data_IF_593080060585
#
_entry.id   IF_593080060585
#
_cell.length_a   1.000
_cell.length_b   1.000
_cell.length_c   1.000
_cell.angle_alpha   90.00
_cell.angle_beta   90.00
_cell.angle_gamma   90.00
#
_symmetry.space_group_name_H-M   'P 1'
#
loop_
_entity.id
_entity.type
_entity.pdbx_description
1 polymer ?
#
# COMPACT_ATOMS: atom_id res chain seq x y z
N UNK A 1 -21.58 -19.44 -9.02
CA UNK A 1 -22.64 -18.64 -9.60
C UNK A 1 -22.68 -17.59 -8.19
N UNK A 2 -23.36 -17.63 -7.23
CA UNK A 2 -23.52 -16.22 -6.24
C UNK A 2 -22.37 -15.47 -6.24
N UNK A 3 -21.05 -15.97 -6.09
CA UNK A 3 -20.02 -15.01 -5.38
C UNK A 3 -19.93 -13.97 -7.35
N UNK A 4 -20.47 -14.60 -8.37
CA UNK A 4 -19.98 -13.84 -9.97
C UNK A 4 -20.71 -12.65 -9.35
N UNK A 5 -22.72 -13.33 -9.39
CA UNK A 5 -23.71 -12.36 -9.21
C UNK A 5 -23.28 -11.02 -8.14
N UNK A 6 -23.07 -11.02 -7.32
CA UNK A 6 -22.82 -10.25 -6.26
C UNK A 6 -21.44 -9.34 -6.41
N UNK A 7 -20.67 -10.00 -7.17
CA UNK A 7 -19.69 -9.17 -7.52
C UNK A 7 -19.41 -8.89 -9.51
N UNK A 8 -20.70 -8.73 -9.92
CA UNK A 8 -20.68 -8.32 -11.09
C UNK A 8 -20.04 -7.41 -11.67
N UNK A 9 -20.25 -6.45 -11.25
CA UNK A 9 -20.02 -5.04 -11.51
C UNK A 9 -18.54 -5.23 -12.02
N UNK A 10 -17.67 -5.79 -10.47
CA UNK A 10 -15.98 -5.64 -10.68
C UNK A 10 -15.88 -6.67 -11.90
N UNK A 11 -16.56 -7.47 -12.30
CA UNK A 11 -16.07 -8.27 -13.41
C UNK A 11 -15.98 -7.83 -14.95
N UNK A 12 -17.36 -6.66 -14.71
CA UNK A 12 -17.90 -6.16 -15.67
C UNK A 12 -17.29 -4.81 -15.78
N UNK A 13 -16.50 -4.28 -14.79
CA UNK A 13 -15.23 -3.37 -14.65
C UNK A 13 -13.79 -3.68 -15.24
N UNK A 14 -13.62 -5.48 -15.18
CA UNK A 14 -12.42 -5.58 -15.49
C UNK A 14 -12.96 -6.17 -17.14
N UNK A 15 -13.59 -7.29 -17.53
CA UNK A 15 -14.10 -7.77 -18.61
C UNK A 15 -14.54 -7.39 -19.83
N UNK A 16 -15.34 -6.02 -19.57
CA UNK A 16 -15.99 -5.62 -20.36
C UNK A 16 -16.36 -4.14 -20.31
N UNK A 17 -15.48 -2.92 -19.96
CA UNK A 17 -15.25 -1.84 -19.19
C UNK A 17 -16.26 -0.80 -20.58
N UNK A 18 -17.92 -0.88 -20.46
CA UNK A 18 -18.29 0.41 -21.36
C UNK A 18 -17.60 1.69 -21.21
N UNK A 19 -17.01 2.28 -22.12
CA UNK A 19 -16.97 3.86 -21.73
C UNK A 19 -16.18 4.35 -20.58
N UNK A 20 -15.50 3.36 -19.52
CA UNK A 20 -14.32 3.98 -18.42
C UNK A 20 -13.32 3.15 -19.11
N UNK A 21 -12.10 4.16 -19.33
CA UNK A 21 -10.85 3.72 -19.49
C UNK A 21 -10.11 3.56 -18.15
N UNK A 22 -9.98 2.65 -17.34
CA UNK A 22 -9.06 2.35 -16.22
C UNK A 22 -7.52 3.02 -16.04
N UNK A 23 -6.91 3.81 -15.39
CA UNK A 23 -5.49 4.02 -15.15
C UNK A 23 -4.68 2.50 -15.41
N UNK A 24 -5.01 1.76 -15.33
CA UNK A 24 -4.23 0.80 -14.95
C UNK A 24 -4.06 0.25 -16.46
N UNK A 25 -4.38 1.16 -17.88
CA UNK A 25 -3.92 1.01 -19.25
C UNK A 25 -2.41 1.72 -19.23
N UNK A 26 -2.26 2.49 -18.36
CA UNK A 26 -0.98 2.89 -17.87
C UNK A 26 -0.05 2.06 -16.77
N UNK A 27 -0.61 1.17 -16.67
CA UNK A 27 0.38 0.09 -15.52
C UNK A 27 1.16 -0.58 -16.24
N UNK A 28 2.69 0.03 -16.06
CA UNK A 28 4.06 -1.02 -15.87
C UNK A 28 4.06 -2.14 -15.53
N UNK A 29 3.82 -2.97 -15.52
CA UNK A 29 4.38 -4.60 -14.66
C UNK A 29 6.19 -4.61 -14.53
N UNK A 30 6.72 -3.66 -15.17
CA UNK A 30 8.08 -4.55 -14.85
C UNK A 30 9.09 -3.14 -14.17
N UNK A 31 7.58 -1.84 -14.20
CA UNK A 31 8.16 -0.86 -12.88
C UNK A 31 9.24 -1.08 -11.91
N UNK A 32 8.82 -2.16 -10.97
CA UNK A 32 9.63 -2.31 -9.67
C UNK A 32 9.90 -3.70 -9.84
N UNK A 33 9.83 -4.34 -10.89
CA UNK A 33 9.87 -5.92 -11.34
C UNK A 33 11.12 -6.42 -12.19
N UNK A 34 12.78 -6.71 -11.88
CA UNK A 34 13.87 -7.10 -12.87
C UNK A 34 13.81 -8.71 -13.32
N UNK A 35 14.10 -8.68 -14.13
CA UNK A 35 14.10 -10.13 -15.10
C UNK A 35 15.56 -11.07 -13.93
N UNK A 36 15.27 -11.15 -13.15
CA UNK A 36 16.60 -12.20 -12.47
C UNK A 36 16.10 -13.04 -12.84
N UNK A 37 17.25 -14.45 -12.82
CA UNK A 37 16.92 -15.54 -12.58
C UNK A 37 17.55 -15.76 -10.66
N UNK A 38 18.63 -15.27 -10.62
CA UNK A 38 18.52 -15.51 -8.99
C UNK A 38 17.91 -15.04 -8.14
N UNK A 39 17.44 -13.19 -8.72
CA UNK A 39 16.13 -12.82 -8.12
C UNK A 39 15.50 -13.56 -7.84
N UNK A 40 15.05 -14.75 -8.75
CA UNK A 40 13.48 -15.72 -9.04
C UNK A 40 13.93 -16.53 -8.03
N UNK A 41 15.12 -17.02 -7.71
CA UNK A 41 15.44 -18.46 -6.78
C UNK A 41 15.61 -17.89 -5.74
N UNK A 42 15.90 -16.81 -5.32
CA UNK A 42 15.58 -16.26 -3.77
C UNK A 42 14.20 -15.88 -3.54
N UNK A 43 13.37 -15.42 -4.39
CA UNK A 43 12.23 -15.34 -4.01
C UNK A 43 11.06 -16.30 -3.88
N UNK A 44 11.82 -17.22 -4.82
CA UNK A 44 11.01 -18.67 -4.17
C UNK A 44 11.21 -19.33 -3.34
N UNK A 45 12.78 -19.24 -2.50
CA UNK A 45 12.99 -19.72 -1.10
C UNK A 45 13.00 -18.96 0.25
N UNK A 46 13.04 -17.52 -0.30
CA UNK A 46 11.91 -16.50 0.55
C UNK A 46 10.36 -17.15 0.96
N UNK A 47 10.02 -17.60 0.06
CA UNK A 47 8.29 -17.82 0.36
C UNK A 47 7.79 -18.85 0.61
N UNK A 48 9.10 -20.17 0.17
CA UNK A 48 8.99 -21.48 0.76
C UNK A 48 9.31 -21.07 2.18
N UNK A 49 10.32 -20.66 2.86
CA UNK A 49 10.60 -20.79 4.39
C UNK A 49 9.83 -19.38 5.25
N UNK A 50 9.51 -18.62 4.39
CA UNK A 50 8.38 -17.24 5.13
C UNK A 50 7.30 -17.08 4.68
N UNK A 51 6.28 -17.09 4.32
CA UNK A 51 5.11 -17.48 3.70
C UNK A 51 4.76 -15.28 3.70
N UNK A 52 3.72 -15.52 2.83
CA UNK A 52 3.91 -13.85 2.36
C UNK A 52 2.92 -12.98 4.12
N UNK A 53 3.73 -12.01 4.20
CA UNK A 53 2.61 -10.71 5.72
C UNK A 53 1.52 -10.58 5.30
N UNK A 54 1.12 -10.25 3.75
CA UNK A 54 -0.65 -9.86 3.31
C UNK A 54 -1.11 -10.78 3.78
N UNK A 55 -1.06 -12.53 3.72
CA UNK A 55 -1.74 -13.70 3.97
C UNK A 55 -1.91 -14.07 5.28
N UNK A 56 -0.66 -13.76 5.54
CA UNK A 56 -0.36 -14.65 7.26
C UNK A 56 1.09 -14.89 7.26
N UNK A 57 2.18 -14.19 7.83
CA UNK A 57 3.34 -14.80 7.58
C UNK A 57 3.37 -16.40 8.87
N UNK A 58 3.88 -17.49 8.07
CA UNK A 58 4.29 -18.50 8.67
C UNK A 58 5.65 -19.28 8.09
N UNK A 59 6.27 -19.48 9.37
CA UNK A 59 8.23 -19.84 9.13
C UNK A 59 7.56 -21.30 8.56
N UNK A 60 7.92 -22.15 7.78
CA UNK A 60 8.05 -23.48 7.60
C UNK A 60 8.79 -24.43 7.94
N UNK A 61 10.12 -24.06 8.63
CA UNK A 61 11.19 -24.75 9.19
C UNK A 61 10.38 -25.89 10.38
N UNK A 62 9.60 -25.28 11.56
CA UNK A 62 9.05 -26.40 12.86
C UNK A 62 8.44 -26.96 11.44
N UNK A 63 7.67 -26.68 10.43
CA UNK A 63 6.59 -27.58 10.19
C UNK A 63 7.51 -28.80 8.98
N UNK A 64 8.35 -28.12 8.58
CA UNK A 64 9.32 -28.93 7.55
C UNK A 64 9.81 -29.95 8.83
N UNK A 65 10.76 -30.10 9.36
CA UNK A 65 11.38 -31.08 10.54
C UNK A 65 10.06 -32.09 10.97
N UNK A 66 8.87 -31.52 11.08
CA UNK A 66 7.73 -32.35 11.68
C UNK A 66 7.21 -33.38 10.51
N UNK A 67 7.60 -32.89 9.43
CA UNK A 67 7.00 -33.82 7.97
C UNK A 67 8.34 -34.64 7.87
N UNK A 68 9.39 -34.38 8.09
CA UNK A 68 10.37 -35.26 7.94
C UNK A 68 10.69 -36.04 9.28
N UNK A 69 10.92 -35.75 10.15
CA UNK A 69 10.26 -37.16 11.24
C UNK A 69 9.03 -37.73 11.40
N UNK A 70 7.86 -37.21 10.77
CA UNK A 70 6.78 -38.14 9.95
C UNK A 70 7.23 -39.02 8.84
N UNK A 71 7.71 -38.63 8.08
CA UNK A 71 8.50 -39.57 7.20
C UNK A 71 9.30 -40.85 7.49
N UNK A 72 10.44 -40.03 8.56
CA UNK A 72 11.28 -41.28 9.07
C UNK A 72 10.29 -42.46 10.13
N UNK A 73 9.78 -41.97 10.79
CA UNK A 73 8.62 -42.88 11.63
C UNK A 73 7.53 -44.09 10.83
N UNK A 74 7.43 -43.59 9.43
CA UNK A 74 6.76 -44.82 8.44
C UNK A 74 7.44 -44.87 7.42
N UNK A 75 8.82 -44.43 6.79
CA UNK A 75 9.28 -45.32 6.06
C UNK A 75 8.70 -45.06 4.54
N UNK A 76 7.60 -44.79 4.24
CA UNK A 76 6.77 -44.14 3.00
C UNK A 76 6.25 -42.66 2.60
N UNK A 77 6.27 -42.38 1.66
CA UNK A 77 5.51 -41.01 1.06
C UNK A 77 4.12 -40.59 2.18
N UNK A 78 4.20 -39.69 2.85
CA UNK A 78 3.21 -39.15 3.27
C UNK A 78 2.15 -38.32 2.83
N UNK A 79 0.90 -38.18 3.07
CA UNK A 79 0.18 -36.83 2.69
C UNK A 79 0.92 -35.44 3.21
N UNK A 80 0.91 -35.25 4.07
CA UNK A 80 2.31 -33.99 4.25
C UNK A 80 3.10 -33.94 3.16
N UNK A 81 4.22 -34.58 2.70
CA UNK A 81 4.94 -34.31 1.48
C UNK A 81 4.18 -34.06 0.15
N UNK A 82 3.07 -34.77 0.26
CA UNK A 82 2.09 -34.26 -1.26
C UNK A 82 2.14 -32.62 -0.81
N UNK A 83 0.94 -32.48 0.02
CA UNK A 83 1.12 -31.02 0.10
C UNK A 83 2.55 -30.21 0.20
N UNK A 84 3.14 -30.43 0.93
CA UNK A 84 5.15 -29.95 0.64
C UNK A 84 5.29 -29.51 -1.07
N UNK A 85 4.90 -30.61 -2.25
CA UNK A 85 5.71 -30.54 -3.06
C UNK A 85 4.34 -29.89 -3.73
N UNK A 86 3.12 -29.94 -3.51
CA UNK A 86 2.48 -28.80 -3.96
C UNK A 86 2.48 -26.94 -3.44
N UNK A 87 3.45 -27.03 -2.24
CA UNK A 87 3.92 -25.93 -2.00
C UNK A 87 5.13 -25.68 -2.41
N UNK A 88 5.79 -26.43 -2.73
CA UNK A 88 6.68 -25.74 -3.75
C UNK A 88 6.26 -25.83 -4.84
N UNK A 89 5.86 -26.11 -5.69
CA UNK A 89 5.24 -25.97 -7.02
C UNK A 89 4.33 -24.29 -6.95
N UNK A 90 4.06 -24.00 -5.93
CA UNK A 90 3.67 -22.70 -5.62
C UNK A 90 4.51 -21.84 -5.63
N UNK A 91 5.82 -22.01 -4.89
CA UNK A 91 6.49 -20.72 -4.50
C UNK A 91 7.50 -21.05 -5.94
N UNK A 92 7.57 -21.90 -6.69
CA UNK A 92 8.26 -21.54 -7.66
C UNK A 92 7.78 -21.09 -8.69
N UNK A 93 6.52 -21.37 -9.38
CA UNK A 93 5.44 -20.69 -9.46
C UNK A 93 5.02 -18.80 -9.27
N UNK A 94 4.88 -18.49 -8.04
CA UNK A 94 5.37 -17.54 -7.65
C UNK A 94 6.75 -16.69 -7.93
N UNK A 95 7.65 -17.30 -7.71
CA UNK A 95 9.20 -16.41 -7.89
C UNK A 95 9.61 -16.40 -9.49
N UNK A 96 9.14 -17.09 -10.16
CA UNK A 96 9.15 -17.29 -11.79
C UNK A 96 8.14 -16.49 -12.54
N UNK A 97 6.68 -15.89 -11.55
CA UNK A 97 6.32 -15.33 -12.44
C UNK A 97 6.62 -14.12 -13.11
N UNK A 98 7.27 -13.22 -13.26
CA UNK A 98 7.94 -12.17 -13.93
C UNK A 98 8.06 -12.82 -14.96
N UNK A 99 8.82 -14.07 -15.34
CA UNK A 99 9.24 -14.59 -16.46
C UNK A 99 8.17 -14.82 -17.26
N UNK A 100 7.14 -15.47 -16.78
CA UNK A 100 5.92 -15.85 -17.48
C UNK A 100 5.17 -14.21 -17.86
N UNK A 101 5.20 -13.52 -17.31
CA UNK A 101 4.61 -12.36 -17.97
C UNK A 101 5.43 -11.74 -19.33
N UNK A 102 6.43 -11.58 -18.86
CA UNK A 102 8.15 -11.43 -20.05
C UNK A 102 7.73 -12.02 -21.31
N UNK A 103 7.19 -13.39 -20.93
CA UNK A 103 7.29 -14.42 -22.21
C UNK A 103 5.72 -14.32 -22.91
N UNK A 104 4.54 -14.02 -21.77
CA UNK A 104 3.31 -14.33 -22.66
C UNK A 104 2.44 -13.19 -21.98
N UNK A 105 2.61 -12.19 -21.73
CA UNK A 105 2.04 -11.28 -21.22
C UNK A 105 1.51 -10.21 -22.11
N UNK A 106 2.08 -9.80 -23.29
CA UNK A 106 1.45 -9.24 -24.63
C UNK A 106 0.24 -10.38 -25.29
N UNK A 107 0.71 -11.50 -25.10
CA UNK A 107 -0.47 -12.24 -25.97
C UNK A 107 -1.54 -12.37 -24.83
N UNK A 108 -1.75 -12.25 -23.49
CA UNK A 108 -2.18 -12.59 -22.46
C UNK A 108 -2.38 -11.79 -21.55
N UNK A 109 -2.99 -10.17 -21.76
CA UNK A 109 -2.61 -9.23 -21.04
C UNK A 109 -3.52 -9.59 -19.28
N UNK A 110 -4.62 -10.48 -19.11
CA UNK A 110 -4.88 -10.93 -17.67
C UNK A 110 -3.70 -11.76 -16.74
N UNK A 111 -2.47 -12.18 -17.71
CA UNK A 111 -1.34 -12.30 -16.81
C UNK A 111 -0.42 -10.92 -15.86
N UNK A 112 -0.80 -9.52 -16.61
CA UNK A 112 -0.27 -8.54 -15.74
C UNK A 112 -1.75 -7.80 -14.92
N UNK A 113 -2.66 -8.09 -15.43
CA UNK A 113 -4.16 -7.16 -15.02
C UNK A 113 -4.12 -8.42 -13.70
N UNK A 114 -4.37 -9.37 -13.74
CA UNK A 114 -4.60 -10.53 -12.66
C UNK A 114 -3.62 -10.90 -11.77
N UNK A 115 -2.82 -10.87 -11.76
CA UNK A 115 -1.58 -11.12 -11.16
C UNK A 115 -1.66 -12.73 -10.61
N UNK A 116 -1.12 -13.70 -11.19
CA UNK A 116 -1.57 -15.08 -10.90
C UNK A 116 -0.76 -15.49 -9.77
N UNK A 117 0.29 -14.98 -9.42
CA UNK A 117 0.74 -15.12 -8.41
C UNK A 117 0.81 -14.84 -6.74
N UNK A 118 -0.60 -14.33 -6.93
CA UNK A 118 -1.16 -14.51 -5.79
C UNK A 118 -1.96 -15.51 -5.32
N UNK A 119 -1.94 -16.91 -5.80
CA UNK A 119 -1.94 -18.00 -5.36
C UNK A 119 -1.32 -17.99 -4.00
N UNK A 120 -0.31 -17.78 -4.20
CA UNK A 120 1.16 -17.75 -2.91
C UNK A 120 -0.25 -17.25 -1.80
N UNK A 121 -1.42 -16.66 -1.66
CA UNK A 121 -2.20 -16.46 -0.42
C UNK A 121 -2.55 -17.61 0.11
N UNK A 122 -2.46 -18.65 -0.71
CA UNK A 122 -2.85 -19.97 -0.07
C UNK A 122 -2.07 -20.71 0.58
N UNK A 123 -0.76 -20.36 0.98
CA UNK A 123 0.35 -20.58 1.52
C UNK A 123 0.54 -20.83 3.10
N UNK A 124 -0.10 -20.19 3.59
CA UNK A 124 -0.28 -20.15 5.18
C UNK A 124 -1.61 -21.48 5.59
N UNK A 125 -2.45 -21.34 4.95
CA UNK A 125 -3.24 -22.86 4.76
C UNK A 125 -2.43 -23.88 4.62
N UNK A 126 -1.64 -23.96 3.34
CA UNK A 126 -1.36 -25.14 2.48
C UNK A 126 -0.29 -25.83 3.82
N UNK A 127 0.41 -24.68 4.69
CA UNK A 127 1.68 -24.97 5.46
C UNK A 127 0.51 -25.80 6.85
N UNK A 128 -0.03 -24.95 6.86
CA UNK A 128 -1.10 -25.43 8.15
C UNK A 128 -1.76 -26.85 8.29
N UNK A 129 -2.24 -27.35 7.02
CA UNK A 129 -2.67 -28.67 6.76
C UNK A 129 -1.73 -29.81 6.62
N UNK A 130 -0.24 -29.61 6.07
CA UNK A 130 0.82 -29.99 5.81
C UNK A 130 1.51 -30.45 7.49
N UNK A 131 1.66 -29.22 8.21
CA UNK A 131 1.74 -29.42 9.63
C UNK A 131 0.78 -30.56 10.29
N UNK A 132 -0.50 -30.36 10.35
CA UNK A 132 -1.58 -31.09 10.97
C UNK A 132 -1.26 -32.65 10.43
N UNK A 133 -1.16 -32.76 9.10
CA UNK A 133 -0.93 -33.89 8.54
C UNK A 133 0.36 -35.02 9.41
N UNK A 134 1.20 -34.10 9.45
CA UNK A 134 2.64 -34.65 10.12
C UNK A 134 2.32 -34.61 11.21
N UNK A 135 1.62 -34.21 12.10
CA UNK A 135 1.19 -34.40 13.45
C UNK A 135 0.38 -35.50 14.09
N UNK A 136 -0.72 -35.60 13.07
CA UNK A 136 -1.45 -36.87 13.23
C UNK A 136 -0.91 -37.90 12.32
N UNK A 137 0.43 -38.20 12.10
CA UNK A 137 1.20 -39.33 11.87
C UNK A 137 1.71 -39.53 13.05
N UNK A 138 2.63 -38.09 14.00
CA UNK A 138 3.44 -38.70 14.91
C UNK A 138 2.63 -38.45 16.26
N UNK A 139 1.57 -38.39 16.42
CA UNK A 139 0.81 -38.74 17.59
C UNK A 139 0.40 -40.03 17.93
N UNK A 140 0.57 -41.22 16.93
CA UNK A 140 0.21 -42.32 17.09
C UNK A 140 1.26 -42.86 17.85
N UNK A 141 2.75 -42.35 17.76
CA UNK A 141 4.04 -42.58 18.61
C UNK A 141 4.47 -41.82 19.59
N UNK A 142 4.34 -40.66 19.25
CA UNK A 142 4.98 -39.65 19.96
C UNK A 142 4.22 -38.25 20.44
N UNK A 143 3.41 -38.74 20.99
CA UNK A 143 2.23 -37.21 21.90
C UNK A 143 3.00 -36.49 22.23
N UNK A 144 4.04 -36.26 22.82
CA UNK A 144 5.44 -35.26 23.64
C UNK A 144 5.45 -34.66 22.24
N UNK A 145 6.22 -35.21 21.35
CA UNK A 145 6.56 -34.57 20.34
C UNK A 145 5.89 -33.37 19.52
N UNK A 146 4.72 -34.07 19.39
CA UNK A 146 3.50 -33.32 18.79
C UNK A 146 3.18 -32.10 19.68
N UNK A 147 3.24 -32.25 21.23
CA UNK A 147 2.90 -31.22 21.52
C UNK A 147 4.40 -30.28 21.79
N UNK A 148 5.54 -30.53 21.55
CA UNK A 148 6.60 -29.68 21.28
C UNK A 148 6.64 -29.30 20.19
N UNK A 149 6.19 -29.44 19.53
CA UNK A 149 5.94 -28.95 17.43
C UNK A 149 4.83 -27.85 17.46
N UNK A 150 3.99 -28.10 18.31
CA UNK A 150 2.76 -26.98 18.80
C UNK A 150 3.08 -25.88 19.56
N UNK A 151 4.03 -26.04 20.42
CA UNK A 151 4.15 -24.75 21.29
C UNK A 151 5.23 -24.43 20.15
N UNK A 152 6.45 -24.70 20.03
CA UNK A 152 7.52 -24.15 18.92
C UNK A 152 6.45 -23.53 17.79
N UNK A 153 5.87 -23.98 16.95
CA UNK A 153 5.14 -23.48 15.36
C UNK A 153 4.23 -21.87 16.70
N UNK A 154 3.67 -22.10 17.76
CA UNK A 154 2.84 -21.32 18.80
C UNK A 154 3.59 -19.95 18.65
N UNK A 155 4.76 -20.45 19.01
CA UNK A 155 5.77 -19.56 19.34
C UNK A 155 6.12 -18.50 18.36
N UNK A 156 6.58 -19.34 17.59
CA UNK A 156 7.20 -18.66 16.47
C UNK A 156 6.06 -17.53 15.76
N UNK A 157 4.82 -18.28 15.54
CA UNK A 157 3.27 -17.34 15.03
C UNK A 157 3.63 -16.51 15.48
N UNK A 158 3.08 -15.94 16.90
CA UNK A 158 3.04 -15.18 17.93
C UNK A 158 4.58 -14.11 17.61
N UNK A 159 5.43 -14.58 17.64
CA UNK A 159 6.62 -13.60 17.38
C UNK A 159 6.83 -13.01 15.78
N UNK A 160 6.31 -13.82 15.05
CA UNK A 160 6.16 -13.30 13.46
C UNK A 160 4.73 -12.75 13.50
N UNK A 161 4.05 -12.33 14.22
CA UNK A 161 2.63 -11.50 14.27
C UNK A 161 2.77 -10.37 14.04
N UNK A 162 2.77 -9.43 13.35
CA UNK A 162 3.19 -7.94 13.03
C UNK A 162 2.49 -7.35 14.28
N UNK A 163 1.09 -7.37 14.10
CA UNK A 163 0.32 -6.03 15.10
C UNK A 163 0.89 -6.76 16.53
N UNK A 164 0.96 -8.14 16.86
CA UNK A 164 1.48 -8.32 18.40
C UNK A 164 2.51 -7.50 18.43
N UNK A 165 3.65 -7.90 17.47
CA UNK A 165 5.22 -7.26 17.66
C UNK A 165 4.66 -5.84 17.50
N UNK A 166 3.76 -5.10 17.23
CA UNK A 166 3.30 -3.92 17.33
C UNK A 166 3.00 -3.42 18.85
N UNK A 167 1.72 -3.54 19.34
CA UNK A 167 1.72 -3.54 20.76
C UNK A 167 2.53 -4.15 21.73
N UNK A 168 3.22 -4.73 21.25
CA UNK A 168 4.43 -4.77 22.64
C UNK A 168 5.64 -3.51 22.23
N UNK A 169 5.72 -3.14 21.30
CA UNK A 169 6.65 -2.17 21.48
C UNK A 169 5.84 -0.58 21.29
N UNK A 170 4.36 -0.66 21.75
CA UNK A 170 3.53 0.44 21.93
C UNK A 170 3.85 0.00 23.65
N UNK A 171 3.90 -0.99 24.18
CA UNK A 171 3.85 -0.56 25.48
C UNK A 171 5.36 -0.84 25.83
N UNK A 172 6.19 -1.05 25.42
CA UNK A 172 7.95 -0.42 25.59
C UNK A 172 7.90 0.63 25.16
N UNK A 173 7.00 1.72 24.80
CA UNK A 173 7.26 3.29 24.43
C UNK A 173 8.53 3.32 22.87
N UNK A 174 8.69 2.27 22.28
CA UNK A 174 9.17 2.51 20.66
C UNK A 174 8.08 2.10 19.69
N UNK A 175 6.61 3.10 19.50
CA UNK A 175 6.40 2.51 18.64
C UNK A 175 6.76 2.99 17.12
N UNK A 176 6.42 2.00 15.87
CA UNK A 176 7.13 2.47 14.64
C UNK A 176 6.15 2.81 13.91
N UNK A 177 4.90 3.07 14.11
CA UNK A 177 3.57 3.07 13.44
C UNK A 177 2.58 3.51 14.21
N UNK A 178 1.44 4.35 13.76
CA UNK A 178 0.84 4.76 14.97
C UNK A 178 -0.28 3.17 15.15
N UNK A 179 -1.11 3.65 16.29
CA UNK A 179 -2.41 2.42 16.06
C UNK A 179 -3.60 2.81 15.43
N UNK A 180 -4.41 2.30 15.30
CA UNK A 180 -5.87 2.32 14.72
C UNK A 180 -6.68 3.90 15.48
N UNK A 181 -6.28 4.10 16.85
CA UNK A 181 -7.18 5.48 17.28
C UNK A 181 -6.38 6.97 16.96
N UNK A 182 -5.04 6.46 16.92
CA UNK A 182 -3.69 7.50 17.06
C UNK A 182 -3.91 8.02 15.23
N UNK A 183 -4.41 6.86 13.93
CA UNK A 183 -4.48 6.85 13.11
C UNK A 183 -5.21 7.92 12.14
N UNK A 184 -6.37 7.21 12.56
CA UNK A 184 -7.99 8.03 12.38
C UNK A 184 -8.05 9.63 13.34
N UNK A 185 -7.48 9.68 14.43
CA UNK A 185 -7.56 10.67 15.07
C UNK A 185 -8.78 11.71 14.66
N UNK A 186 -9.70 11.20 15.18
CA UNK A 186 -11.34 11.88 15.59
C UNK A 186 -11.13 12.97 16.21
N UNK A 187 -11.12 13.51 17.05
CA UNK A 187 -10.47 14.70 17.60
C UNK A 187 -9.82 15.73 16.65
N UNK A 188 -8.68 15.47 16.42
CA UNK A 188 -7.99 15.94 15.64
C UNK A 188 -8.78 16.55 14.37
N UNK A 189 -9.65 15.64 13.35
CA UNK A 189 -10.16 16.21 12.34
C UNK A 189 -11.97 17.13 13.03
N UNK A 190 -12.34 17.09 13.98
CA UNK A 190 -13.13 17.46 14.35
C UNK A 190 -12.77 18.41 14.46
N UNK A 191 -11.71 18.73 15.37
CA UNK A 191 -11.20 20.41 15.47
C UNK A 191 -10.85 21.13 14.11
N UNK A 192 -10.16 20.52 12.87
CA UNK A 192 -10.24 21.12 11.81
C UNK A 192 -11.73 21.28 10.86
N UNK A 193 -12.31 20.29 10.94
CA UNK A 193 -13.93 20.44 10.79
C UNK A 193 -14.66 21.62 11.27
N UNK A 194 -15.09 21.98 12.78
CA UNK A 194 -14.91 22.73 12.82
C UNK A 194 -14.50 24.30 13.08
N UNK A 195 -13.16 24.29 12.34
CA UNK A 195 -12.72 25.54 12.03
C UNK A 195 -12.77 25.83 10.75
N UNK A 196 -13.10 24.89 9.81
CA UNK A 196 -13.56 25.47 8.21
C UNK A 196 -14.59 25.83 8.00
N UNK A 197 -15.86 25.11 9.29
CA UNK A 197 -17.07 25.60 9.48
C UNK A 197 -18.10 25.52 8.30
N UNK A 198 -17.54 24.88 7.22
CA UNK A 198 -18.14 24.45 5.99
C UNK A 198 -18.95 23.20 5.50
N UNK A 199 -20.15 22.77 5.17
CA UNK A 199 -20.33 21.22 5.02
C UNK A 199 -18.77 20.53 4.11
N UNK A 200 -19.06 19.13 4.24
CA UNK A 200 -17.66 18.69 3.71
C UNK A 200 -17.76 18.45 2.28
N UNK A 201 -19.01 18.19 2.19
CA UNK A 201 -19.48 17.94 0.56
C UNK A 201 -19.46 19.25 -0.17
N UNK A 202 -19.09 20.85 0.43
CA UNK A 202 -18.83 22.11 -0.62
C UNK A 202 -17.48 21.95 -0.97
N UNK A 203 -16.89 21.71 -0.84
CA UNK A 203 -15.29 21.27 -1.01
C UNK A 203 -14.61 20.18 -1.00
N UNK A 204 -13.14 19.91 -1.41
CA UNK A 204 -12.51 18.85 -1.54
C UNK A 204 -10.85 19.26 -0.76
N UNK A 205 -10.83 17.94 -0.41
CA UNK A 205 -8.97 18.25 0.42
C UNK A 205 -8.00 17.22 -0.55
N UNK A 206 -7.11 17.91 -0.42
CA UNK A 206 -5.93 16.98 -0.53
C UNK A 206 -4.47 17.04 0.91
N UNK A 207 -3.75 15.91 0.31
CA UNK A 207 -2.71 15.61 1.50
C UNK A 207 -1.16 16.03 0.74
N UNK A 208 -0.51 16.06 1.54
CA UNK A 208 0.91 16.17 1.46
C UNK A 208 1.37 15.65 3.14
N UNK A 209 2.29 14.54 2.86
CA UNK A 209 3.05 13.87 3.78
C UNK A 209 2.17 13.09 4.69
N UNK A 210 0.76 12.53 4.32
CA UNK A 210 0.49 11.93 5.01
C UNK A 210 -1.10 10.92 4.57
N UNK A 211 -1.55 10.20 4.59
CA UNK A 211 -2.63 9.09 3.83
C UNK A 211 -4.10 9.92 4.02
N UNK A 212 -4.83 10.20 2.82
CA UNK A 212 -5.91 11.02 2.87
C UNK A 212 -7.24 9.72 4.03
N UNK A 213 -6.76 8.50 3.99
CA UNK A 213 -7.94 7.40 4.59
C UNK A 213 -7.96 8.14 5.64
N UNK A 214 -7.12 8.47 6.79
CA UNK A 214 -7.58 9.65 8.26
C UNK A 214 -8.76 10.59 8.18
N UNK A 215 -8.67 11.23 7.06
CA UNK A 215 -9.61 12.19 6.27
C UNK A 215 -10.69 11.72 6.33
N UNK A 216 -10.74 10.52 5.27
CA UNK A 216 -11.78 10.25 4.86
C UNK A 216 -12.31 9.16 5.84
N UNK A 217 -12.23 8.23 6.40
CA UNK A 217 -12.71 8.13 7.46
C UNK A 217 -13.94 9.36 8.67
N UNK A 218 -13.20 9.85 8.84
CA UNK A 218 -13.51 11.06 9.03
C UNK A 218 -14.80 12.23 8.48
N UNK A 219 -15.11 11.82 7.38
CA UNK A 219 -15.84 12.12 6.17
C UNK A 219 -15.61 13.22 5.33
N UNK A 220 -14.31 13.37 5.60
CA UNK A 220 -13.74 14.61 4.43
C UNK A 220 -13.66 14.42 2.80
N UNK A 221 -14.09 14.63 2.15
CA UNK A 221 -14.09 14.78 0.72
C UNK A 221 -12.46 15.10 0.20
N UNK A 222 -11.92 13.75 -0.77
CA UNK A 222 -10.73 13.80 -0.76
C UNK A 222 -10.67 14.04 -2.30
N UNK A 223 -9.64 14.55 -3.06
CA UNK A 223 -9.07 14.64 -4.13
C UNK A 223 -8.42 13.24 -4.34
N UNK A 224 -6.75 13.07 -3.21
CA UNK A 224 -5.95 11.83 -3.03
C UNK A 224 -6.97 10.76 -2.73
N UNK A 225 -6.50 9.63 -3.09
CA UNK A 225 -6.75 8.22 -2.20
C UNK A 225 -5.73 7.34 -3.15
N UNK A 226 -5.86 5.79 -2.32
CA UNK A 226 -5.19 4.25 -2.48
C UNK A 226 -6.56 3.77 -3.39
N UNK A 227 -6.71 3.86 -4.59
CA UNK A 227 -7.40 3.31 -5.25
C UNK A 227 -7.01 2.00 -6.05
N UNK A 228 -7.72 0.80 -6.04
CA UNK A 228 -7.31 0.18 -7.14
C UNK A 228 -7.42 0.13 -8.73
N UNK A 229 -8.59 0.90 -8.46
CA UNK A 229 -9.14 1.29 -9.88
C UNK A 229 -9.89 2.45 -10.08
N UNK A 230 -9.10 3.65 -10.78
CA UNK A 230 -10.29 5.13 -10.98
C UNK A 230 -9.60 5.42 -12.63
N UNK A 231 -10.52 6.12 -13.05
CA UNK A 231 -10.57 6.77 -14.09
C UNK A 231 -8.93 7.30 -15.23
N UNK A 232 -8.88 6.80 -15.96
CA UNK A 232 -7.60 7.29 -16.62
C UNK A 232 -7.40 9.03 -17.06
N UNK A 233 -8.41 9.12 -16.98
CA UNK A 233 -8.99 10.50 -17.40
C UNK A 233 -8.19 11.48 -15.93
N UNK A 234 -9.26 10.93 -14.98
CA UNK A 234 -8.97 11.42 -14.01
C UNK A 234 -7.53 11.57 -13.25
N UNK A 235 -6.77 10.07 -13.18
CA UNK A 235 -5.26 10.34 -13.22
C UNK A 235 -4.12 11.11 -14.20
N UNK A 236 -4.74 11.70 -15.39
CA UNK A 236 -3.67 13.05 -16.01
C UNK A 236 -4.60 14.48 -15.55
N UNK A 237 -5.78 14.06 -15.26
CA UNK A 237 -5.95 15.89 -13.95
C UNK A 237 -5.44 15.98 -13.31
N UNK A 238 -5.18 15.10 -12.64
CA UNK A 238 -4.48 14.82 -10.91
C UNK A 238 -3.08 14.76 -11.15
N UNK A 239 -2.59 14.39 -12.11
CA UNK A 239 -1.04 14.75 -12.36
C UNK A 239 -0.83 16.12 -12.84
N UNK A 240 -1.48 16.67 -13.33
CA UNK A 240 -1.22 18.24 -13.79
C UNK A 240 -1.41 19.14 -12.30
N UNK A 241 -1.76 18.76 -11.28
CA UNK A 241 -1.44 19.31 -10.12
C UNK A 241 0.00 19.47 -9.63
N UNK A 242 1.05 18.16 -9.81
CA UNK A 242 1.97 18.21 -9.42
C UNK A 242 2.98 17.69 -10.57
N UNK A 243 2.34 18.48 -11.72
CA UNK A 243 3.56 17.67 -12.70
C UNK A 243 4.69 18.43 -12.78
N UNK A 244 5.42 19.86 -12.54
CA UNK A 244 6.37 20.60 -12.31
C UNK A 244 7.09 19.76 -11.03
N UNK A 245 6.19 19.50 -10.06
CA UNK A 245 7.26 18.87 -8.90
C UNK A 245 7.97 17.20 -9.35
N UNK A 246 6.91 16.80 -9.84
CA UNK A 246 7.56 15.21 -10.15
C UNK A 246 8.41 15.33 -11.20
N UNK A 247 8.29 16.52 -12.12
CA UNK A 247 9.97 16.21 -13.05
C UNK A 247 11.23 17.21 -12.33
N UNK A 248 11.16 17.34 -11.13
CA UNK A 248 12.69 17.47 -10.06
C UNK A 248 13.23 16.18 -10.14
N UNK A 249 13.04 15.02 -9.83
CA UNK A 249 12.80 13.71 -9.55
C UNK A 249 12.26 12.47 -10.78
N UNK A 250 12.99 12.13 -11.33
CA UNK A 250 12.72 10.98 -11.95
C UNK A 250 12.03 9.86 -11.42
N UNK A 251 12.32 8.92 -10.36
CA UNK A 251 11.80 8.54 -9.52
C UNK A 251 10.83 8.08 -8.96
N UNK A 252 10.22 9.45 -8.75
CA UNK A 252 8.83 9.89 -7.95
C UNK A 252 7.94 10.35 -9.55
N UNK A 253 8.28 10.72 -10.52
CA UNK A 253 7.50 10.66 -11.91
C UNK A 253 7.12 9.38 -12.05
N UNK A 254 8.29 8.33 -12.57
CA UNK A 254 8.03 7.07 -13.11
C UNK A 254 7.33 6.35 -12.52
N UNK A 255 7.45 6.47 -10.49
CA UNK A 255 6.26 5.70 -9.91
C UNK A 255 4.97 6.04 -10.32
N UNK A 256 4.71 7.51 -10.27
CA UNK A 256 3.29 7.87 -10.43
C UNK A 256 2.76 7.59 -11.90
N UNK A 257 3.71 7.74 -13.16
CA UNK A 257 3.27 7.46 -14.50
C UNK A 257 3.39 5.70 -14.58
N UNK A 258 3.93 4.79 -13.96
CA UNK A 258 3.74 3.45 -14.50
C UNK A 258 3.32 2.78 -13.07
N UNK A 259 2.99 3.35 -11.97
CA UNK A 259 2.60 2.48 -10.43
C UNK A 259 1.03 3.35 -10.36
N UNK A 260 1.25 4.60 -10.57
CA UNK A 260 0.04 5.59 -10.00
C UNK A 260 -1.17 4.88 -9.29
N UNK A 261 -0.98 3.53 -8.28
CA UNK A 261 -2.24 3.54 -7.24
C UNK A 261 -2.32 4.42 -6.35
N UNK A 262 -1.44 5.06 -6.08
CA UNK A 262 -1.52 5.93 -4.76
C UNK A 262 -1.12 7.17 -5.81
N UNK A 263 -3.19 7.80 -5.89
CA UNK A 263 -3.00 9.30 -6.95
C UNK A 263 -3.25 10.13 -5.38
N UNK A 264 -1.86 9.94 -5.13
CA UNK A 264 -1.28 11.31 -3.99
C UNK A 264 -0.31 12.22 -4.35
N UNK A 265 -0.47 13.76 -3.52
CA UNK A 265 0.31 14.80 -3.85
C UNK A 265 1.66 14.02 -3.40
N UNK A 266 2.36 14.01 -4.28
CA UNK A 266 4.14 13.61 -4.48
C UNK A 266 4.72 15.32 -4.04
N UNK A 267 6.23 14.48 -3.59
CA UNK A 267 6.88 15.56 -3.18
C UNK A 267 8.10 15.19 -3.80
N UNK A 268 9.18 15.58 -4.25
CA UNK A 268 10.50 15.44 -4.41
C UNK A 268 11.57 15.89 -3.07
N UNK A 269 11.32 16.62 -1.99
CA UNK A 269 11.76 16.40 -1.23
C UNK A 269 11.03 15.32 -0.12
N UNK A 270 10.35 14.59 -0.27
CA UNK A 270 9.76 13.39 0.45
C UNK A 270 9.96 12.14 0.39
N UNK A 271 9.75 12.34 -1.15
CA UNK A 271 9.99 10.94 -1.66
C UNK A 271 8.25 10.16 -2.34
N UNK A 272 8.72 8.81 -2.44
CA UNK A 272 7.40 8.03 -2.97
C UNK A 272 7.44 6.75 -2.28
N UNK A 273 8.16 6.68 -0.96
CA UNK A 273 8.04 5.24 0.00
C UNK A 273 7.21 5.50 0.99
N UNK A 274 6.48 4.34 1.55
CA UNK A 274 5.25 4.60 2.29
C UNK A 274 5.65 5.20 3.39
N UNK A 275 6.68 5.66 4.07
CA UNK A 275 7.16 6.61 5.24
C UNK A 275 7.25 8.56 4.66
N UNK A 276 6.91 8.28 3.21
CA UNK A 276 6.29 9.53 3.05
C UNK A 276 5.34 10.00 3.12
N UNK A 277 4.22 8.89 3.44
CA UNK A 277 3.46 9.24 3.70
C UNK A 277 2.34 9.13 5.15
N UNK A 278 3.69 9.01 6.29
CA UNK A 278 3.52 8.42 7.41
C UNK A 278 4.35 9.57 8.49
N UNK A 279 4.78 10.63 8.01
CA UNK A 279 5.10 11.55 9.21
C UNK A 279 4.22 12.10 9.99
N UNK A 280 4.93 11.72 11.63
CA UNK A 280 3.53 11.85 12.51
C UNK A 280 4.47 12.99 13.29
N UNK A 281 3.47 13.73 14.17
CA UNK A 281 3.84 15.20 15.14
C UNK A 281 5.60 15.37 15.21
N UNK A 282 5.60 14.09 15.45
CA UNK A 282 7.34 14.46 16.41
C UNK A 282 8.48 14.40 15.25
N UNK A 283 8.30 14.22 13.82
CA UNK A 283 8.89 14.16 12.88
C UNK A 283 9.01 15.74 12.07
N UNK A 284 10.39 16.32 12.58
CA UNK A 284 10.63 17.57 12.20
C UNK A 284 11.01 17.26 10.36
N UNK A 285 10.31 17.57 9.83
CA UNK A 285 10.10 17.38 8.10
C UNK A 285 9.21 18.85 7.58
N UNK A 286 10.25 19.21 6.96
CA UNK A 286 9.93 20.60 6.09
C UNK A 286 9.64 20.39 4.17
N UNK A 287 9.11 20.86 3.69
CA UNK A 287 9.48 21.20 2.18
C UNK A 287 9.50 22.18 1.85
N UNK A 288 10.81 22.65 1.62
CA UNK A 288 11.55 23.76 1.06
C UNK A 288 11.20 24.49 -0.62
N UNK A 289 10.87 23.81 -1.34
CA UNK A 289 10.27 24.35 -2.60
C UNK A 289 9.24 22.90 -2.85
N UNK A 290 7.71 23.24 -2.57
CA UNK A 290 7.07 22.43 -3.12
C UNK A 290 6.36 23.10 -4.78
N UNK A 291 6.67 22.65 -5.70
CA UNK A 291 5.88 22.89 -6.90
C UNK A 291 4.81 22.19 -7.81
N UNK A 292 3.75 22.81 -7.16
CA UNK A 292 2.39 22.52 -7.71
C UNK A 292 1.70 23.42 -8.61
N UNK A 293 0.71 22.82 -9.33
CA UNK A 293 -0.57 24.06 -10.01
C UNK A 293 -1.42 24.25 -9.32
N UNK A 294 -1.67 25.08 -8.39
CA UNK A 294 -3.16 25.50 -7.63
C UNK A 294 -4.16 25.81 -8.11
N UNK A 295 -4.09 26.12 -9.60
CA UNK A 295 -4.95 26.21 -10.19
C UNK A 295 -5.79 25.20 -11.21
N UNK A 296 -4.87 23.72 -11.37
CA UNK A 296 -5.39 23.13 -11.27
C UNK A 296 -5.87 22.38 -10.67
N UNK A 297 -5.85 22.56 -8.90
CA UNK A 297 -6.40 22.11 -8.22
C UNK A 297 -7.47 22.94 -7.94
N UNK A 298 -7.82 24.08 -8.04
CA UNK A 298 -8.77 24.78 -7.88
C UNK A 298 -9.90 24.09 -8.82
N UNK A 299 -9.71 23.66 -10.05
CA UNK A 299 -10.17 23.10 -11.41
C UNK A 299 -10.99 21.43 -10.96
N UNK A 300 -10.42 21.23 -9.86
CA UNK A 300 -10.68 19.84 -9.00
C UNK A 300 -11.38 20.21 -8.16
N UNK A 301 -12.10 21.47 -8.00
CA UNK A 301 -12.73 21.72 -6.64
C UNK A 301 -11.57 21.44 -5.12
N UNK A 302 -10.66 21.79 -5.55
CA UNK A 302 -9.33 21.25 -4.52
C UNK A 302 -9.26 22.97 -3.24
N UNK A 303 -10.18 23.00 -2.51
CA UNK A 303 -9.92 24.19 -1.93
C UNK A 303 -8.83 24.35 -0.59
N UNK A 304 -8.75 22.95 0.16
CA UNK A 304 -7.73 22.56 1.60
C UNK A 304 -6.73 21.96 1.28
N UNK A 305 -5.43 22.47 1.57
CA UNK A 305 -4.51 21.11 1.81
C UNK A 305 -4.09 20.46 3.46
N UNK A 306 -4.40 19.56 3.34
CA UNK A 306 -4.07 19.18 4.96
C UNK A 306 -3.05 18.68 4.51
N UNK A 307 -1.44 19.44 5.14
CA UNK A 307 -0.29 18.91 5.50
C UNK A 307 0.19 18.62 6.54
N UNK A 308 1.32 17.14 6.53
CA UNK A 308 1.81 16.62 7.66
C UNK A 308 2.93 17.75 7.71
N UNK A 309 3.76 18.14 6.94
CA UNK A 309 5.04 18.95 6.80
C UNK A 309 4.79 20.90 6.92
N UNK A 310 5.73 20.96 7.03
CA UNK A 310 5.48 22.81 6.91
C UNK A 310 5.77 23.17 5.37
N UNK A 311 4.95 24.01 4.42
CA UNK A 311 5.85 24.13 3.08
C UNK A 311 6.46 25.41 3.08
N UNK A 312 7.79 25.77 2.85
CA UNK A 312 7.89 27.08 3.06
C UNK A 312 7.79 28.07 1.82
N UNK A 313 7.67 27.58 0.80
CA UNK A 313 7.17 28.30 -0.45
C UNK A 313 5.92 28.51 -0.82
N UNK A 314 4.85 28.43 -0.03
CA UNK A 314 3.46 28.18 0.12
C UNK A 314 2.64 29.47 -0.33
N UNK A 315 3.25 30.13 0.14
CA UNK A 315 2.78 31.53 -0.24
C UNK A 315 2.97 31.72 -1.54
N UNK A 316 4.26 31.85 -1.79
CA UNK A 316 4.22 31.96 -3.74
C UNK A 316 3.80 30.60 -4.51
N UNK A 317 3.27 29.82 -4.46
CA UNK A 317 2.45 28.69 -5.16
C UNK A 317 0.78 29.00 -4.57
N UNK A 318 0.61 30.28 -3.72
CA UNK A 318 -1.19 30.41 -3.93
C UNK A 318 -1.79 29.46 -2.35
N UNK A 319 -0.96 29.00 -2.18
CA UNK A 319 -1.63 28.08 -0.61
C UNK A 319 -1.03 29.38 0.32
N UNK A 320 -2.31 29.50 0.90
CA UNK A 320 -2.09 30.03 2.41
C UNK A 320 -2.02 29.38 3.50
N UNK A 321 -1.17 29.86 4.05
CA UNK A 321 -1.31 28.75 6.07
C UNK A 321 -2.70 29.77 6.48
N UNK A 322 -3.00 28.64 7.09
CA UNK A 322 -4.55 28.81 8.43
C UNK A 322 -3.74 29.04 9.39
N UNK A 323 -3.91 27.57 9.91
CA UNK A 323 -3.84 26.99 11.62
C UNK A 323 -2.85 25.77 11.14
N UNK A 324 -1.78 25.40 12.32
CA UNK A 324 -1.65 24.18 13.03
C UNK A 324 -2.56 23.26 13.76
N UNK A 325 -2.58 22.37 13.44
CA UNK A 325 -3.54 21.29 14.33
C UNK A 325 -2.81 20.51 14.84
N UNK A 326 -3.07 20.06 16.62
CA UNK A 326 -2.23 19.13 16.97
C UNK A 326 -3.55 18.51 18.46
N UNK A 327 -3.18 17.36 18.29
CA UNK A 327 -3.81 16.48 19.73
C UNK A 327 -3.16 15.56 20.19
N UNK A 328 -3.30 15.24 21.76
CA UNK A 328 -2.30 13.92 22.47
C UNK A 328 -2.43 12.66 22.45
N UNK A 329 -3.94 12.56 21.23
CA UNK A 329 -4.04 11.52 21.31
C UNK A 329 -3.83 10.76 19.49
N UNK A 330 -3.41 11.73 18.71
CA UNK A 330 -3.47 11.70 17.35
C UNK A 330 -1.77 11.72 17.25
N UNK A 331 -1.77 10.67 16.14
CA UNK A 331 -0.47 10.33 15.07
C UNK A 331 0.10 11.69 14.78
N UNK A 332 -0.91 12.36 14.12
CA UNK A 332 -0.96 13.62 13.04
C UNK A 332 -0.86 15.09 14.06
N UNK A 333 0.39 15.64 13.36
CA UNK A 333 0.16 17.17 13.06
C UNK A 333 -0.57 17.59 11.82
N UNK A 334 -1.04 18.65 11.84
CA UNK A 334 -1.81 18.98 10.38
C UNK A 334 -1.68 20.47 10.30
N UNK A 335 -0.61 20.76 9.20
CA UNK A 335 -1.02 22.58 8.86
C UNK A 335 -1.26 22.41 7.53
N UNK A 336 -3.02 22.95 7.99
CA UNK A 336 -4.07 23.40 7.49
C UNK A 336 -3.51 24.61 6.32
N UNK A 337 -3.59 24.26 4.85
CA UNK A 337 -3.21 25.20 4.06
C UNK A 337 -5.01 25.77 3.29
N UNK A 338 -5.22 26.88 2.84
CA UNK A 338 -6.31 27.05 2.22
C UNK A 338 -5.80 27.66 0.37
N UNK A 339 -6.63 27.04 -0.58
CA UNK A 339 -6.10 27.38 -1.93
C UNK A 339 -6.68 28.68 -2.45
N UNK A 340 -5.70 29.65 -2.47
CA UNK A 340 -6.07 30.72 -3.01
C UNK A 340 -5.84 31.27 -4.59
N UNK A 341 -5.23 30.25 -5.29
CA UNK A 341 -4.84 29.95 -6.54
C UNK A 341 -3.04 31.32 -6.62
N UNK A 342 -2.00 30.73 -7.95
CA UNK A 342 -1.33 31.65 -7.74
C UNK A 342 -1.75 33.34 -7.78
N UNK A 343 -0.58 34.13 -6.67
CA UNK A 343 -1.56 35.46 -6.86
C UNK A 343 -1.34 36.00 -7.95
N UNK A 344 -2.24 37.06 -8.15
CA UNK A 344 -3.16 37.76 -9.55
C UNK A 344 -1.49 38.32 -10.28
N UNK A 345 -0.85 38.08 -11.05
CA UNK A 345 0.00 38.38 -11.73
C UNK A 345 0.05 39.75 -11.87
N UNK A 346 0.52 40.51 -11.20
CA UNK A 346 0.58 42.16 -11.76
C UNK A 346 0.50 42.42 -13.35
N UNK A 347 -0.90 43.53 -13.51
CA UNK A 347 -0.93 43.41 -14.71
C UNK A 347 0.77 43.68 -15.78
N UNK A 348 0.61 42.70 -16.87
CA UNK A 348 2.30 42.94 -17.55
C UNK A 348 2.25 44.15 -18.58
N UNK A 349 3.35 44.79 -18.34
CA UNK A 349 3.87 45.84 -18.87
C UNK A 349 3.07 45.81 -20.35
N UNK A 350 2.51 46.09 -21.03
CA UNK A 350 2.08 46.12 -22.67
C UNK A 350 3.48 46.07 -23.35
N UNK A 351 4.57 45.59 -23.33
CA UNK A 351 5.53 45.86 -24.14
C UNK A 351 6.07 45.02 -24.73
N UNK A 352 5.45 43.39 -24.39
CA UNK A 352 6.08 42.21 -25.24
C UNK A 352 5.11 41.65 -26.39
N UNK A 353 4.89 42.65 -27.69
CA UNK A 353 4.99 42.14 -28.74
C UNK A 353 6.08 42.71 -29.75
N UNK A 354 6.94 41.58 -30.00
CA UNK A 354 7.33 41.29 -31.15
C UNK A 354 7.78 39.77 -31.19
#
# INVERSE_FOLDING_TARGET
>A
VLYFLVNYQLFELTFAPSGFVTHRVEYSYFYDRELSFVGSVLKTLEIFFISHFHAGTVLSLPILLAALLARLNIGRHTQAERVIWTIVAICVFYGFYTWIVYLFGEHFPMLVEYKFERVRIMLPFLWMLAFALALGQLRVKSPRVVGFFLAVQFIVTVASHDEFQHNLRQLAGVPKKPNFKEFVAEDLYHQIDAYIGRPKDSYRVIHLGMKPAASQYNGFYTLDALMAIYGLDYKHQFRKIMKQEIEKDEDIMVYYDEWGNWCYLLSSELGKESSAFLIGKDQDRVVEELNIDTRALLDMDGEYLFSAVRILNAEQIGLQFEKTFEHPDSYWKVHLYHVVGPPAMAPGDPTDKF
#
